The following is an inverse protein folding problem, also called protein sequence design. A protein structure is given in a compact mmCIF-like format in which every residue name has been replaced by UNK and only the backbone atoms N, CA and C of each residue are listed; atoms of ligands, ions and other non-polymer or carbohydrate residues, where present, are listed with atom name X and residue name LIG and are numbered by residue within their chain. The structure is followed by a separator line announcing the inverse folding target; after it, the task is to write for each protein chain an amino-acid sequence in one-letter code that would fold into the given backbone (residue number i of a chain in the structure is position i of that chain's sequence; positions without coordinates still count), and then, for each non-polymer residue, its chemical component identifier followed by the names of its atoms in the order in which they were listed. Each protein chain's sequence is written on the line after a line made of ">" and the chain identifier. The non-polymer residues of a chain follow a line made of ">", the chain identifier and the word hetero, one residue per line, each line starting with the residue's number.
data_IF_204348168151
#
_entry.id   IF_204348168151
#
_cell.length_a   1.000
_cell.length_b   1.000
_cell.length_c   1.000
_cell.angle_alpha   90.00
_cell.angle_beta   90.00
_cell.angle_gamma   90.00
#
_symmetry.space_group_name_H-M   'P 1'
#
loop_
_entity.id
_entity.type
_entity.pdbx_description
1 polymer ?
#
# COMPACT_ATOMS: atom_id res chain seq x y z
N UNK A 1 38.05 -3.83 10.72
CA UNK A 1 36.90 -4.84 10.23
C UNK A 1 35.75 -4.36 10.41
N UNK A 2 35.77 -2.64 10.29
CA UNK A 2 34.61 -2.18 11.17
C UNK A 2 33.51 -0.93 10.51
N UNK A 3 33.94 -0.73 9.40
CA UNK A 3 33.13 0.19 8.15
C UNK A 3 32.30 -0.66 7.19
N UNK A 4 32.27 -1.97 6.90
CA UNK A 4 31.57 -2.65 5.47
C UNK A 4 31.92 -2.09 4.41
N UNK A 5 32.58 -1.33 4.18
CA UNK A 5 32.57 -0.23 3.02
C UNK A 5 31.29 0.52 2.55
N UNK A 6 30.65 0.75 3.31
CA UNK A 6 29.46 2.18 3.14
C UNK A 6 30.36 3.32 2.95
N UNK A 7 30.62 3.14 2.20
CA UNK A 7 31.26 4.89 1.79
C UNK A 7 30.53 5.65 0.35
N UNK A 8 29.95 5.01 -0.49
CA UNK A 8 29.18 5.29 -1.13
C UNK A 8 27.53 5.34 -0.96
N UNK A 9 26.83 6.24 -1.69
CA UNK A 9 25.40 6.33 -1.52
C UNK A 9 24.65 5.27 -1.70
N UNK A 10 25.30 4.78 -3.34
CA UNK A 10 24.45 3.30 -3.59
C UNK A 10 24.38 2.00 -2.78
N UNK A 11 25.68 1.88 -2.00
CA UNK A 11 25.85 1.24 -0.92
C UNK A 11 25.11 1.05 0.59
N UNK A 12 24.56 2.72 0.69
CA UNK A 12 23.87 2.57 2.06
C UNK A 12 22.17 3.02 1.42
N UNK A 13 22.05 2.79 0.39
CA UNK A 13 20.82 3.04 -0.03
C UNK A 13 19.95 1.36 -0.21
N UNK A 14 21.55 0.64 -0.89
CA UNK A 14 20.97 -0.63 -0.77
C UNK A 14 20.77 -1.71 0.48
N UNK A 15 21.66 -1.14 1.89
CA UNK A 15 21.71 -1.45 3.07
C UNK A 15 19.96 -1.13 3.86
N UNK A 16 19.86 -0.01 3.42
CA UNK A 16 18.53 0.45 3.57
C UNK A 16 17.19 0.00 3.22
N UNK A 17 17.68 -0.88 1.78
CA UNK A 17 16.62 -1.41 0.95
C UNK A 17 16.66 -2.98 1.48
N UNK A 18 17.65 -3.64 1.83
CA UNK A 18 17.68 -4.91 2.42
C UNK A 18 17.03 -4.71 4.13
N UNK A 19 17.32 -3.58 4.77
CA UNK A 19 16.69 -3.47 6.00
C UNK A 19 15.03 -3.40 5.92
N UNK A 20 14.24 -2.36 5.29
CA UNK A 20 13.08 -2.22 4.86
C UNK A 20 12.38 -3.22 4.71
N UNK A 21 13.19 -4.54 3.58
CA UNK A 21 12.42 -5.49 3.34
C UNK A 21 12.17 -6.32 4.43
N UNK A 22 13.19 -6.42 5.38
CA UNK A 22 12.88 -7.80 6.48
C UNK A 22 12.04 -6.68 7.16
N UNK A 23 11.32 -5.52 7.52
CA UNK A 23 10.42 -5.19 8.19
C UNK A 23 9.08 -4.69 8.08
N UNK A 24 9.26 -4.11 6.62
CA UNK A 24 8.25 -3.68 6.04
C UNK A 24 6.52 -4.56 5.49
N UNK A 25 6.93 -5.40 4.91
CA UNK A 25 6.05 -6.91 4.96
C UNK A 25 4.98 -7.10 6.03
N UNK A 26 6.01 -7.29 7.24
CA UNK A 26 5.55 -7.38 8.23
C UNK A 26 4.60 -6.82 8.79
N UNK A 27 5.08 -5.21 8.72
CA UNK A 27 4.05 -4.11 9.19
C UNK A 27 2.87 -3.70 7.98
N UNK A 28 3.19 -4.31 6.61
CA UNK A 28 2.14 -3.68 5.71
C UNK A 28 1.17 -5.18 5.79
N UNK A 29 1.26 -6.48 6.30
CA UNK A 29 0.47 -7.03 6.50
C UNK A 29 -0.32 -6.96 7.56
N UNK A 30 0.38 -6.66 8.60
CA UNK A 30 -0.38 -6.01 9.65
C UNK A 30 -1.21 -4.64 9.50
N UNK A 31 -1.12 -4.37 8.31
CA UNK A 31 -1.73 -2.56 7.85
C UNK A 31 -2.90 -3.21 7.68
N UNK A 32 -3.43 -4.61 6.88
CA UNK A 32 -4.65 -4.60 5.89
C UNK A 32 -5.81 -5.51 6.49
N UNK A 33 -6.05 -5.70 7.63
CA UNK A 33 -6.83 -5.43 8.46
C UNK A 33 -6.82 -6.31 10.33
N UNK A 34 -6.67 -5.91 11.38
CA UNK A 34 -6.65 -6.58 12.66
C UNK A 34 -7.25 -8.08 12.46
N UNK A 35 -6.55 -9.52 12.30
CA UNK A 35 -6.83 -10.41 12.22
C UNK A 35 -7.35 -10.96 13.39
N UNK A 36 -8.07 -10.11 14.09
CA UNK A 36 -8.39 -10.80 15.63
C UNK A 36 -10.06 -10.18 15.78
N UNK A 37 -11.15 -10.45 14.84
CA UNK A 37 -11.99 -10.21 15.04
C UNK A 37 -12.82 -11.77 15.63
N UNK A 38 -13.52 -12.07 16.40
CA UNK A 38 -14.02 -12.99 17.03
C UNK A 38 -15.33 -13.69 16.02
N UNK A 39 -15.41 -14.65 16.01
CA UNK A 39 -15.86 -15.07 15.21
C UNK A 39 -17.47 -15.94 15.78
N UNK A 40 -18.46 -15.65 15.47
CA UNK A 40 -19.48 -15.92 16.01
C UNK A 40 -20.86 -16.30 14.87
N UNK A 41 -20.53 -15.90 13.53
CA UNK A 41 -21.98 -15.98 12.28
C UNK A 41 -20.83 -16.36 11.01
N UNK A 42 -21.84 -16.77 10.19
CA UNK A 42 -20.86 -17.35 8.63
C UNK A 42 -20.37 -16.16 8.21
N UNK A 43 -21.11 -15.10 8.10
CA UNK A 43 -20.42 -13.64 7.58
C UNK A 43 -19.45 -13.27 8.31
N UNK A 44 -18.99 -13.39 9.14
CA UNK A 44 -17.72 -13.42 9.79
C UNK A 44 -16.55 -13.98 8.88
N UNK A 45 -16.94 -15.55 9.12
CA UNK A 45 -16.05 -16.53 8.81
C UNK A 45 -15.43 -16.00 7.37
N UNK A 46 -16.50 -15.46 6.13
CA UNK A 46 -16.53 -15.02 4.47
C UNK A 46 -15.58 -13.78 4.64
N UNK A 47 -15.82 -12.97 5.64
CA UNK A 47 -15.24 -11.70 5.66
C UNK A 47 -13.39 -12.18 6.07
N UNK A 48 -13.54 -12.79 7.21
CA UNK A 48 -12.30 -13.58 7.31
C UNK A 48 -11.53 -14.15 6.25
N UNK A 49 -12.14 -15.08 5.73
CA UNK A 49 -11.66 -15.98 4.31
C UNK A 49 -10.93 -14.73 3.39
N UNK A 50 -11.79 -13.68 3.36
CA UNK A 50 -11.59 -12.93 2.04
C UNK A 50 -10.64 -11.95 2.26
N UNK A 51 -10.47 -11.77 3.88
CA UNK A 51 -8.94 -10.63 4.16
C UNK A 51 -8.15 -11.08 4.49
N UNK A 52 -7.84 -12.83 4.65
CA UNK A 52 -6.66 -13.52 4.33
C UNK A 52 -6.17 -13.82 3.06
N UNK A 53 -7.30 -13.77 2.46
CA UNK A 53 -7.43 -14.70 0.67
C UNK A 53 -6.24 -12.98 0.40
N UNK A 54 -7.15 -12.15 0.24
CA UNK A 54 -6.72 -10.78 -0.18
C UNK A 54 -5.21 -10.15 0.58
N UNK A 55 -4.67 -10.40 2.22
CA UNK A 55 -3.66 -10.15 3.02
C UNK A 55 -2.47 -11.10 2.03
N UNK A 56 -2.65 -12.15 1.85
CA UNK A 56 -1.71 -13.00 1.22
C UNK A 56 -1.48 -13.03 -0.37
N UNK A 57 -2.45 -12.51 -1.28
CA UNK A 57 -1.95 -12.13 -2.45
C UNK A 57 -1.40 -11.39 -2.63
N UNK A 58 -1.61 -9.85 -1.93
CA UNK A 58 -1.11 -8.05 -1.52
C UNK A 58 0.46 -8.32 -0.94
N UNK A 59 0.87 -9.17 -0.14
CA UNK A 59 1.81 -9.35 0.34
C UNK A 59 3.06 -10.21 -0.46
N UNK A 60 2.29 -11.17 -1.66
CA UNK A 60 3.06 -11.86 -2.64
C UNK A 60 3.41 -10.87 -3.68
N UNK A 61 2.46 -9.71 -3.86
CA UNK A 61 2.90 -8.74 -4.65
C UNK A 61 3.61 -7.64 -4.31
N UNK A 62 3.16 -7.16 -3.24
CA UNK A 62 4.40 -6.42 -3.01
C UNK A 62 5.45 -6.65 -2.37
N UNK A 63 5.95 -7.55 -2.06
CA UNK A 63 7.00 -8.33 -2.20
C UNK A 63 8.04 -8.12 -3.19
N UNK A 64 7.24 -9.14 -4.45
CA UNK A 64 7.74 -9.24 -5.66
C UNK A 64 8.33 -7.92 -6.36
N UNK A 65 7.08 -7.31 -6.03
CA UNK A 65 7.66 -5.66 -6.75
C UNK A 65 9.13 -4.58 -6.09
N UNK A 66 9.06 -5.05 -4.44
CA UNK A 66 10.14 -4.48 -3.53
C UNK A 66 11.41 -5.33 -4.11
N UNK A 67 11.37 -6.47 -4.23
CA UNK A 67 12.55 -7.32 -4.54
C UNK A 67 12.95 -6.72 -6.08
N UNK A 68 12.07 -6.68 -7.11
CA UNK A 68 12.24 -5.62 -8.21
C UNK A 68 12.56 -4.26 -8.61
N UNK A 69 12.32 -3.80 -7.62
CA UNK A 69 13.01 -2.00 -7.15
C UNK A 69 14.06 -2.19 -6.50
N UNK A 70 14.86 -2.82 -6.05
CA UNK A 70 16.26 -3.61 -5.60
C UNK A 70 17.41 -2.60 -6.56
N UNK A 71 17.10 -3.38 -7.75
CA UNK A 71 18.10 -2.93 -8.15
C UNK A 71 18.07 -1.74 -8.66
N UNK A 72 16.76 -1.09 -8.90
CA UNK A 72 16.59 0.53 -9.23
C UNK A 72 17.42 1.33 -7.75
N UNK A 73 17.46 0.75 -6.69
CA UNK A 73 17.57 1.47 -5.52
C UNK A 73 19.57 1.42 -5.72
N UNK A 74 19.86 0.09 -5.86
CA UNK A 74 21.50 -0.01 -5.77
C UNK A 74 22.51 0.12 -7.25
N UNK A 75 21.53 0.71 -8.19
CA UNK A 75 21.75 1.10 -9.81
C UNK A 75 22.75 -0.02 -10.36
N UNK A 76 22.57 -1.33 -10.14
CA UNK A 76 23.21 -2.62 -10.28
C UNK A 76 22.03 -3.53 -10.61
N UNK A 77 22.34 -4.32 -11.56
CA UNK A 77 21.73 -5.78 -11.51
C UNK A 77 22.06 -6.79 -10.35
N UNK A 78 20.94 -6.94 -9.31
CA UNK A 78 20.97 -7.51 -8.17
C UNK A 78 20.48 -8.91 -8.74
N UNK A 79 21.22 -10.17 -8.20
CA UNK A 79 20.58 -11.61 -8.30
C UNK A 79 19.39 -11.73 -7.63
N UNK A 80 19.37 -10.61 -6.85
CA UNK A 80 18.14 -11.03 -5.84
C UNK A 80 17.03 -11.29 -6.48
N UNK A 81 16.87 -10.47 -7.75
CA UNK A 81 15.68 -10.05 -8.83
C UNK A 81 14.94 -11.36 -9.17
N UNK A 82 15.95 -12.30 -9.20
CA UNK A 82 15.40 -13.57 -9.83
C UNK A 82 15.13 -14.29 -8.93
N UNK A 83 14.96 -14.16 -7.55
CA UNK A 83 14.46 -14.81 -6.77
C UNK A 83 13.14 -14.40 -6.06
N UNK A 84 12.61 -12.64 -6.66
CA UNK A 84 11.53 -12.35 -6.35
C UNK A 84 9.58 -12.89 -5.78
N UNK A 85 9.98 -13.82 -7.11
CA UNK A 85 8.44 -14.79 -6.97
C UNK A 85 9.06 -15.88 -6.13
N UNK A 86 10.03 -16.34 -5.50
CA UNK A 86 10.06 -17.68 -4.31
C UNK A 86 10.46 -16.66 -3.57
N UNK A 87 10.56 -15.46 -2.99
CA UNK A 87 10.82 -14.86 -1.81
C UNK A 87 9.16 -14.29 -1.91
N UNK A 88 8.07 -14.00 -2.60
CA UNK A 88 6.91 -13.55 -2.63
C UNK A 88 6.24 -15.06 -2.17
N UNK A 89 6.33 -16.08 -2.24
CA UNK A 89 5.83 -17.26 -2.39
C UNK A 89 5.75 -17.64 -0.84
N UNK A 90 6.98 -17.49 -0.34
CA UNK A 90 7.51 -17.81 1.45
C UNK A 90 7.37 -16.86 1.95
N UNK A 91 7.03 -15.13 1.78
CA UNK A 91 5.97 -14.34 2.77
C UNK A 91 4.88 -14.27 3.03
N UNK A 92 4.33 -15.01 1.89
CA UNK A 92 2.23 -14.99 1.57
C UNK A 92 2.35 -16.62 2.45
N UNK A 93 3.25 -17.67 2.25
CA UNK A 93 3.41 -18.78 3.13
C UNK A 93 3.46 -18.39 4.21
N UNK A 94 4.53 -17.60 4.98
CA UNK A 94 4.46 -17.32 6.27
C UNK A 94 3.84 -16.34 7.05
N UNK A 95 2.69 -15.72 6.26
CA UNK A 95 1.97 -14.78 7.06
C UNK A 95 0.82 -15.46 7.18
N UNK A 96 0.50 -16.40 6.34
CA UNK A 96 -0.98 -17.53 6.51
C UNK A 96 -0.34 -18.32 8.02
N UNK A 97 1.20 -18.50 7.84
CA UNK A 97 1.45 -19.71 9.12
C UNK A 97 1.50 -18.86 10.57
N UNK A 98 1.67 -17.58 10.15
CA UNK A 98 1.43 -16.10 11.47
C UNK A 98 -0.16 -16.17 11.44
N UNK A 99 -0.78 -16.21 10.47
CA UNK A 99 -2.70 -16.15 10.88
C UNK A 99 -3.10 -17.30 11.60
N UNK A 100 -2.63 -18.51 10.98
CA UNK A 100 -2.85 -19.83 12.09
C UNK A 100 -2.36 -19.66 13.42
N UNK A 101 -1.14 -19.18 13.42
CA UNK A 101 -0.74 -18.91 14.92
C UNK A 101 -1.52 -17.96 15.47
N UNK A 102 -1.44 -16.92 15.43
CA UNK A 102 -2.60 -16.16 15.91
C UNK A 102 -3.77 -16.18 16.37
N UNK A 103 -4.46 -16.98 15.52
CA UNK A 103 -5.73 -17.87 15.31
C UNK A 103 -6.01 -19.04 16.52
N UNK A 104 -4.56 -19.62 16.70
CA UNK A 104 -4.39 -20.73 17.85
C UNK A 104 -4.16 -20.14 19.26
N UNK A 105 -3.75 -19.09 18.92
CA UNK A 105 -3.33 -18.63 20.28
C UNK A 105 -4.32 -17.65 20.96
N UNK A 106 -5.07 -16.75 20.32
CA UNK A 106 -6.31 -16.51 20.74
C UNK A 106 -6.85 -17.23 21.18
N UNK A 107 -7.41 -18.34 20.51
CA UNK A 107 -8.47 -19.65 22.07
C UNK A 107 -7.58 -20.04 23.11
N UNK A 108 -6.18 -20.12 22.85
CA UNK A 108 -5.69 -20.41 24.26
C UNK A 108 -5.43 -19.48 25.58
N UNK A 109 -5.35 -17.87 24.71
CA UNK A 109 -5.02 -17.48 25.71
C UNK A 109 -5.78 -15.87 25.44
N UNK A 110 -7.23 -15.71 25.72
CA UNK A 110 -7.85 -14.66 25.21
C UNK A 110 -7.54 -13.29 25.83
N UNK A 111 -7.59 -13.09 27.84
CA UNK A 111 -7.54 -12.75 28.22
C UNK A 111 -6.32 -11.77 28.37
N UNK A 112 -5.17 -12.40 28.44
CA UNK A 112 -3.75 -11.97 28.34
C UNK A 112 -3.69 -10.30 27.14
N UNK A 113 -4.11 -10.81 26.11
CA UNK A 113 -4.47 -9.91 24.88
C UNK A 113 -5.35 -8.54 24.84
N UNK A 114 -6.05 -8.84 25.65
CA UNK A 114 -6.87 -7.64 26.19
C UNK A 114 -6.21 -6.86 27.00
N UNK A 115 -5.03 -6.96 28.02
CA UNK A 115 -4.56 -6.59 28.88
C UNK A 115 -3.38 -5.74 28.31
N UNK A 116 -2.05 -6.03 27.28
CA UNK A 116 -1.69 -5.47 26.33
C UNK A 116 -2.00 -4.37 25.61
N UNK A 117 -3.17 -4.23 25.14
CA UNK A 117 -3.14 -3.03 24.82
C UNK A 117 -3.47 -1.31 25.25
N UNK A 118 -2.42 -0.95 25.17
CA UNK A 118 -1.38 0.39 25.73
C UNK A 118 -2.58 0.99 24.35
N UNK A 119 -3.69 2.02 24.82
CA UNK A 119 -3.59 3.11 23.99
C UNK A 119 -2.57 4.01 23.93
N UNK A 120 -2.13 4.00 22.62
CA UNK A 120 -0.89 5.31 22.31
C UNK A 120 -1.70 6.61 22.24
N UNK A 121 -1.08 7.34 23.05
CA UNK A 121 -1.49 8.19 22.90
C UNK A 121 -1.30 9.60 21.53
N UNK A 122 -1.83 10.07 20.84
CA UNK A 122 -1.71 10.66 19.83
C UNK A 122 -0.63 11.91 19.98
N UNK A 123 -0.04 11.54 18.78
CA UNK A 123 1.70 12.16 18.33
C UNK A 123 1.36 13.78 18.69
N UNK A 124 2.03 14.33 19.22
CA UNK A 124 1.83 16.12 18.92
C UNK A 124 2.57 16.69 18.01
N UNK A 125 2.35 18.09 17.68
CA UNK A 125 2.09 18.84 16.98
C UNK A 125 3.85 18.51 15.97
N UNK A 126 5.05 19.01 17.06
CA UNK A 126 5.99 18.88 17.09
C UNK A 126 6.34 17.53 16.27
N UNK A 127 5.95 16.21 17.12
CA UNK A 127 6.28 14.69 16.76
C UNK A 127 5.68 14.49 15.31
N UNK A 128 4.39 15.30 14.55
CA UNK A 128 4.35 15.13 13.35
C UNK A 128 4.70 15.65 12.28
N UNK A 129 5.45 17.07 12.93
CA UNK A 129 6.31 17.74 11.53
C UNK A 129 7.91 17.06 11.71
N UNK A 130 8.40 16.41 12.61
CA UNK A 130 9.57 15.53 12.64
C UNK A 130 8.93 14.29 11.72
N UNK A 131 8.29 13.44 11.83
CA UNK A 131 7.84 12.56 11.20
C UNK A 131 7.55 12.72 9.35
N UNK A 132 6.92 14.01 9.68
CA UNK A 132 6.92 14.59 8.47
C UNK A 132 8.15 14.91 7.20
N UNK A 133 9.22 15.59 7.93
CA UNK A 133 10.19 15.99 8.01
C UNK A 133 11.00 14.55 7.31
N UNK A 134 11.27 13.76 8.39
CA UNK A 134 11.88 12.37 7.63
C UNK A 134 11.10 11.66 6.60
N UNK A 135 9.83 11.89 6.15
CA UNK A 135 9.09 10.90 5.78
C UNK A 135 9.32 11.65 4.15
N UNK A 136 9.48 13.04 4.06
CA UNK A 136 10.63 13.86 3.08
C UNK A 136 11.55 13.12 2.47
N UNK A 137 12.57 13.30 3.78
CA UNK A 137 14.14 13.29 3.61
C UNK A 137 14.30 11.67 2.90
N UNK A 138 12.97 10.75 3.53
CA UNK A 138 13.06 8.66 2.79
C UNK A 138 12.49 8.88 1.48
N UNK A 139 11.98 9.52 1.02
CA UNK A 139 11.00 10.01 -0.28
C UNK A 139 11.98 10.29 -1.44
N UNK A 140 12.75 11.34 -1.12
CA UNK A 140 13.24 12.34 -1.81
C UNK A 140 14.87 11.27 -2.34
N UNK A 141 15.45 10.44 -0.97
CA UNK A 141 16.10 10.03 -1.11
C UNK A 141 15.54 8.40 -1.75
N UNK A 142 14.76 7.84 -1.61
CA UNK A 142 14.21 6.39 -2.01
C UNK A 142 13.89 6.83 -3.85
N UNK A 143 13.48 7.93 -4.24
CA UNK A 143 12.86 8.31 -5.39
C UNK A 143 13.88 8.87 -6.17
N UNK A 144 14.85 9.28 -6.29
CA UNK A 144 16.37 10.17 -6.52
C UNK A 144 16.74 9.16 -7.55
N UNK A 145 16.97 7.78 -7.34
CA UNK A 145 17.35 6.73 -7.77
C UNK A 145 16.84 6.44 -8.79
N UNK A 146 15.48 6.63 -9.04
CA UNK A 146 14.29 6.46 -10.22
C UNK A 146 14.45 7.47 -11.25
N UNK A 147 14.27 8.88 -10.54
CA UNK A 147 13.83 9.86 -11.13
C UNK A 147 14.97 11.03 -11.65
N UNK A 148 15.80 10.40 -10.86
CA UNK A 148 17.11 11.51 -11.21
C UNK A 148 16.62 13.07 -9.95
N UNK A 149 17.86 14.12 -10.16
CA UNK A 149 17.73 14.99 -9.25
C UNK A 149 17.78 16.11 -10.39
N UNK A 150 16.27 16.43 -10.47
CA UNK A 150 15.33 17.49 -11.32
C UNK A 150 14.28 18.31 -10.51
N UNK A 151 13.76 18.78 -11.00
CA UNK A 151 12.39 19.62 -10.72
C UNK A 151 11.04 18.53 -10.57
N UNK A 152 11.26 17.24 -11.34
CA UNK A 152 10.40 16.34 -11.25
C UNK A 152 10.01 15.99 -9.69
N UNK A 153 11.65 15.64 -9.16
CA UNK A 153 11.83 14.89 -7.92
C UNK A 153 11.03 16.39 -7.04
N UNK A 154 11.31 17.23 -7.06
CA UNK A 154 10.62 18.20 -6.20
C UNK A 154 9.31 18.31 -5.75
N UNK A 155 9.04 18.31 -7.22
CA UNK A 155 7.29 18.49 -7.16
C UNK A 155 6.88 17.19 -6.75
N UNK A 156 7.01 16.07 -7.07
CA UNK A 156 6.89 14.96 -6.43
C UNK A 156 6.43 14.92 -4.92
N UNK A 157 7.66 15.51 -4.16
CA UNK A 157 8.00 15.74 -2.51
C UNK A 157 7.14 16.44 -1.74
N UNK A 158 6.69 17.70 -2.88
CA UNK A 158 5.43 18.78 -2.87
C UNK A 158 4.00 17.94 -2.43
N UNK A 159 3.60 17.37 -3.65
CA UNK A 159 3.13 16.49 -3.88
C UNK A 159 2.52 15.77 -2.70
N UNK A 160 3.59 14.70 -2.34
CA UNK A 160 3.60 13.50 -1.32
C UNK A 160 3.46 14.42 -0.05
N UNK A 161 4.02 15.78 0.43
CA UNK A 161 3.91 16.18 1.67
C UNK A 161 2.48 16.79 2.06
N UNK A 162 1.87 17.62 0.81
CA UNK A 162 1.04 18.15 1.29
C UNK A 162 -0.56 17.50 1.72
N UNK A 163 -0.84 15.98 1.99
CA UNK A 163 -1.88 15.56 2.27
C UNK A 163 -1.34 15.60 3.99
N UNK A 164 -0.38 15.58 4.08
CA UNK A 164 -0.16 15.49 5.61
C UNK A 164 0.29 16.34 6.25
N UNK A 165 0.49 18.22 5.61
CA UNK A 165 0.40 19.66 5.66
C UNK A 165 -1.16 19.56 5.81
N UNK A 166 -2.03 19.85 5.22
CA UNK A 166 -3.55 19.48 5.54
C UNK A 166 -4.25 18.99 6.46
N UNK A 167 -3.68 18.08 6.35
CA UNK A 167 -4.08 17.32 7.67
C UNK A 167 -4.08 17.67 9.23
N UNK A 168 -3.35 18.84 9.23
CA UNK A 168 -2.91 19.60 10.80
C UNK A 168 -4.01 20.48 10.65
N UNK A 169 -4.34 21.17 9.76
CA UNK A 169 -4.99 22.65 9.96
C UNK A 169 -6.32 22.41 8.92
N UNK A 170 -6.79 21.99 7.84
CA UNK A 170 -7.93 22.01 7.37
C UNK A 170 -8.90 21.23 7.01
N UNK A 171 -8.67 19.99 7.47
CA UNK A 171 -8.70 18.89 6.95
C UNK A 171 -10.20 18.87 7.97
N UNK A 172 -10.13 19.21 9.43
CA UNK A 172 -11.46 18.88 10.14
C UNK A 172 -12.60 20.31 10.00
N UNK A 173 -12.19 20.81 9.00
CA UNK A 173 -13.39 22.02 8.51
C UNK A 173 -13.65 21.81 7.79
N UNK A 174 -13.97 20.52 6.79
CA UNK A 174 -14.61 20.58 5.46
C UNK A 174 -15.89 20.08 5.45
N UNK A 175 -16.54 20.47 4.43
CA UNK A 175 -18.27 20.42 4.39
C UNK A 175 -17.98 18.28 3.93
N UNK A 176 -18.72 17.94 4.48
CA UNK A 176 -18.75 16.28 4.43
C UNK A 176 -20.36 16.06 4.07
N UNK A 177 -19.51 15.04 2.69
CA UNK A 177 -20.68 15.00 1.62
C UNK A 177 -20.88 13.26 1.91
N UNK A 178 -22.48 12.62 1.28
CA UNK A 178 -22.15 11.16 1.23
C UNK A 178 -21.36 10.84 -0.18
N UNK A 179 -20.32 10.45 -0.11
CA UNK A 179 -20.52 9.87 -1.64
C UNK A 179 -19.38 8.26 -1.26
N UNK A 180 -20.15 7.42 -2.44
CA UNK A 180 -19.33 6.32 -2.81
C UNK A 180 -18.22 5.81 -3.19
N UNK A 181 -16.85 6.29 -2.03
CA UNK A 181 -15.92 6.00 -3.02
C UNK A 181 -15.56 4.23 -2.94
N UNK A 182 -14.76 3.99 -3.43
CA UNK A 182 -13.99 2.38 -3.45
C UNK A 182 -13.43 2.09 -1.90
N UNK A 183 -12.95 1.38 -1.22
CA UNK A 183 -12.86 1.21 0.38
C UNK A 183 -11.99 0.23 -0.03
N UNK A 184 -10.78 -0.13 1.48
CA UNK A 184 -10.02 -1.74 1.40
C UNK A 184 -9.48 -1.64 -0.69
N UNK A 185 -9.38 -3.29 -0.27
CA UNK A 185 -8.97 -3.67 -1.61
C UNK A 185 -9.25 -3.15 -2.94
N UNK A 186 -10.50 -2.92 -3.17
CA UNK A 186 -11.26 -2.39 -4.46
C UNK A 186 -10.36 -0.74 -4.67
N UNK A 187 -9.62 -0.06 -3.93
CA UNK A 187 -9.37 1.24 -3.69
C UNK A 187 -8.05 0.86 -4.24
N UNK A 188 -7.31 -0.05 -4.03
CA UNK A 188 -6.05 -0.19 -4.95
C UNK A 188 -6.72 -0.80 -6.36
N UNK A 189 -7.52 -1.26 -6.09
CA UNK A 189 -7.50 -1.91 -8.10
C UNK A 189 -7.83 -0.76 -8.84
N UNK A 190 -8.87 0.31 -8.54
CA UNK A 190 -9.49 1.38 -9.09
C UNK A 190 -7.64 2.72 -9.11
N UNK A 191 -7.00 2.66 -8.09
CA UNK A 191 -5.95 3.23 -8.12
C UNK A 191 -4.92 2.72 -9.23
N UNK A 192 -4.52 1.36 -9.48
CA UNK A 192 -3.79 1.04 -10.10
C UNK A 192 -4.29 1.30 -11.31
N UNK A 193 -5.84 1.35 -12.17
CA UNK A 193 -6.33 1.08 -13.04
C UNK A 193 -5.92 2.56 -13.37
N UNK A 194 -6.55 3.44 -12.50
CA UNK A 194 -6.89 4.62 -12.77
C UNK A 194 -5.14 5.54 -13.27
N UNK A 195 -4.28 4.71 -12.79
CA UNK A 195 -3.05 5.02 -12.57
C UNK A 195 -2.49 4.53 -14.17
N UNK A 196 -2.75 3.22 -14.43
CA UNK A 196 -2.20 2.77 -15.65
C UNK A 196 -3.00 3.50 -16.78
N UNK A 197 -3.98 3.88 -16.59
CA UNK A 197 -4.73 4.55 -17.67
C UNK A 197 -4.19 6.05 -18.36
N UNK A 198 -4.20 6.90 -16.81
CA UNK A 198 -3.10 8.06 -17.23
C UNK A 198 -2.08 7.98 -17.83
N UNK A 199 -1.30 7.13 -17.00
CA UNK A 199 -0.03 6.90 -17.58
C UNK A 199 0.26 6.58 -19.24
N UNK A 200 -0.75 5.92 -19.65
CA UNK A 200 -1.02 5.52 -21.15
C UNK A 200 -1.29 6.85 -22.08
N UNK A 201 -2.20 7.13 -21.15
CA UNK A 201 -3.06 8.61 -22.00
C UNK A 201 -0.99 9.75 -22.54
N UNK A 202 -0.64 9.83 -21.02
CA UNK A 202 0.55 10.82 -21.22
C UNK A 202 1.46 10.36 -22.05
N UNK A 203 1.99 9.06 -22.21
CA UNK A 203 2.83 8.43 -22.75
C UNK A 203 2.67 8.63 -24.27
N UNK A 204 1.69 8.88 -25.02
CA UNK A 204 1.84 9.33 -25.73
C UNK A 204 2.01 11.01 -26.31
N UNK A 205 1.84 11.56 -25.17
CA UNK A 205 2.26 13.21 -25.35
C UNK A 205 4.14 13.70 -25.21
N UNK A 206 4.81 12.33 -25.63
CA UNK A 206 6.07 12.15 -24.87
C UNK A 206 7.16 11.50 -26.07
N UNK A 207 7.75 12.25 -26.76
CA UNK A 207 9.10 11.57 -27.89
C UNK A 207 9.83 10.79 -26.90
N UNK A 208 10.47 11.70 -25.82
CA UNK A 208 11.59 10.88 -25.11
C UNK A 208 11.01 10.00 -23.98
N UNK A 209 11.54 8.93 -23.86
CA UNK A 209 10.91 7.44 -22.78
C UNK A 209 11.43 8.44 -21.43
N UNK A 210 13.00 8.94 -21.44
CA UNK A 210 13.35 9.79 -20.27
C UNK A 210 12.78 10.60 -19.51
N UNK A 211 12.21 11.54 -20.25
CA UNK A 211 11.35 12.86 -20.07
C UNK A 211 9.68 12.23 -19.66
N UNK A 212 9.21 11.62 -20.16
CA UNK A 212 8.03 10.40 -19.87
C UNK A 212 7.92 9.81 -18.27
N UNK A 213 9.09 9.34 -18.51
CA UNK A 213 9.53 8.23 -16.60
C UNK A 213 9.31 9.76 -15.36
N UNK A 214 9.67 10.92 -16.07
CA UNK A 214 10.01 11.91 -15.21
C UNK A 214 8.98 12.45 -14.72
N UNK A 215 8.17 12.71 -15.76
CA UNK A 215 6.36 13.51 -15.43
C UNK A 215 5.94 12.60 -15.15
N UNK A 216 5.97 11.38 -15.30
CA UNK A 216 4.72 9.98 -15.13
C UNK A 216 4.66 9.75 -13.68
N UNK A 217 6.36 10.17 -12.95
CA UNK A 217 6.51 10.13 -11.55
C UNK A 217 5.75 11.26 -10.84
N UNK A 218 5.64 12.58 -11.50
CA UNK A 218 4.79 13.66 -10.67
C UNK A 218 3.13 13.31 -10.93
N UNK A 219 3.22 12.64 -12.11
CA UNK A 219 1.40 12.47 -12.40
C UNK A 219 0.75 11.35 -11.42
N UNK A 220 1.59 10.67 -10.93
CA UNK A 220 1.24 9.33 -10.81
C UNK A 220 0.81 9.77 -9.06
N UNK A 221 1.52 10.45 -8.43
CA UNK A 221 1.15 11.13 -7.12
C UNK A 221 -0.20 11.61 -6.97
N UNK A 222 -0.79 12.74 -8.30
CA UNK A 222 -2.00 13.03 -7.84
C UNK A 222 -3.14 12.00 -7.96
N UNK A 223 -3.15 11.02 -8.20
CA UNK A 223 -4.45 10.06 -7.65
C UNK A 223 -5.01 9.81 -6.98
N UNK A 224 -3.40 9.71 -5.86
CA UNK A 224 -3.26 9.40 -4.50
C UNK A 224 -3.44 11.05 -3.23
N UNK A 225 -3.00 11.96 -3.82
CA UNK A 225 -3.58 13.81 -3.07
C UNK A 225 -5.29 13.66 -3.40
N UNK A 226 -5.84 13.02 -5.08
CA UNK A 226 -7.12 13.12 -5.22
C UNK A 226 -7.92 12.34 -3.85
N UNK A 227 -7.52 10.87 -4.07
CA UNK A 227 -8.39 10.38 -2.99
C UNK A 227 -7.95 11.03 -1.99
N UNK A 228 -6.78 11.66 -1.38
CA UNK A 228 -7.22 12.01 0.35
C UNK A 228 -7.92 13.07 0.63
N UNK A 229 -7.92 13.89 -0.42
CA UNK A 229 -9.44 15.22 -0.24
C UNK A 229 -10.85 14.10 -0.53
N UNK A 230 -11.00 13.96 -1.25
CA UNK A 230 -12.10 12.79 -1.41
C UNK A 230 -12.75 12.16 -0.30
N UNK A 231 -11.80 11.35 0.30
CA UNK A 231 -11.57 10.54 1.56
C UNK A 231 -12.25 12.01 2.62
N UNK A 232 -11.22 12.88 2.59
CA UNK A 232 -11.47 13.92 3.64
C UNK A 232 -13.08 14.57 3.52
N UNK A 233 -13.38 14.34 2.85
CA UNK A 233 -15.21 15.14 2.57
C UNK A 233 -15.79 14.15 2.73
N UNK A 234 -15.82 13.11 2.41
CA UNK A 234 -17.16 12.22 2.08
C UNK A 234 -16.97 11.41 3.79
N UNK A 235 -18.75 11.43 3.74
CA UNK A 235 -19.14 10.83 4.87
C UNK A 235 -19.24 9.25 5.06
N UNK A 236 -19.12 8.58 5.31
CA UNK A 236 -19.14 6.83 5.16
C UNK A 236 -20.50 6.67 5.13
N UNK A 237 -21.60 6.08 3.93
CA UNK A 237 -22.79 5.68 4.38
C UNK A 237 -22.42 4.29 4.92
N UNK A 238 -23.45 4.20 5.92
CA UNK A 238 -23.69 2.79 6.97
C UNK A 238 -23.55 1.50 6.02
N UNK A 239 -23.12 0.37 7.11
CA UNK A 239 -23.20 -0.92 6.38
C UNK A 239 -24.61 -1.32 6.49
N UNK A 240 -25.53 -0.60 6.47
CA UNK A 240 -27.33 -1.46 6.78
C UNK A 240 -27.42 -1.85 5.83
N UNK A 241 -26.92 -1.96 4.28
CA UNK A 241 -27.50 -2.41 3.21
C UNK A 241 -27.26 -3.75 2.93
N UNK A 242 -26.23 -4.43 3.79
CA UNK A 242 -25.01 -5.60 4.02
C UNK A 242 -26.16 -6.30 4.43
N UNK A 243 -27.21 -5.86 5.54
CA UNK A 243 -27.62 -6.79 6.10
C UNK A 243 -29.12 -7.74 5.19
N UNK A 244 -29.63 -7.02 4.22
CA UNK A 244 -30.43 -8.06 3.64
C UNK A 244 -29.67 -8.49 2.75
N UNK A 245 -30.80 -9.52 2.42
CA UNK A 245 -30.41 -10.92 1.73
C UNK A 245 -30.08 -10.75 0.22
N UNK A 246 -30.51 -9.47 -0.40
CA UNK A 246 -29.54 -9.24 -2.18
C UNK A 246 -28.40 -8.17 -1.61
N UNK A 247 -28.37 -7.57 -0.62
CA UNK A 247 -26.80 -7.06 -0.35
C UNK A 247 -26.12 -7.69 0.20
N UNK A 248 -25.96 -8.37 1.01
CA UNK A 248 -25.54 -9.95 1.02
C UNK A 248 -24.69 -10.54 0.22
N UNK A 249 -25.76 -10.43 -0.97
CA UNK A 249 -25.10 -11.84 -2.19
C UNK A 249 -24.47 -11.11 -3.16
N UNK A 250 -24.29 -9.59 -3.10
CA UNK A 250 -23.81 -8.64 -3.87
C UNK A 250 -22.20 -8.56 -3.39
N UNK A 251 -22.34 -8.13 -2.06
CA UNK A 251 -21.52 -8.06 -1.22
C UNK A 251 -20.04 -9.32 -1.28
N UNK A 252 -21.25 -11.01 -1.18
CA UNK A 252 -19.98 -11.94 -0.95
C UNK A 252 -19.81 -12.01 -3.14
N UNK A 253 -20.50 -11.94 -3.66
CA UNK A 253 -20.15 -11.75 -5.07
C UNK A 253 -19.15 -11.00 -6.22
N UNK A 254 -19.23 -9.99 -5.20
CA UNK A 254 -18.61 -8.66 -5.65
C UNK A 254 -17.44 -8.94 -4.94
N UNK A 255 -17.30 -9.26 -4.12
CA UNK A 255 -15.79 -9.57 -2.98
C UNK A 255 -14.98 -10.73 -3.86
N UNK A 256 -15.82 -11.67 -4.49
CA UNK A 256 -15.03 -12.64 -5.29
C UNK A 256 -14.89 -12.33 -6.61
N UNK A 257 -15.50 -11.02 -7.08
CA UNK A 257 -15.24 -10.41 -8.45
C UNK A 257 -13.88 -9.72 -8.14
N UNK A 258 -13.87 -8.98 -7.37
CA UNK A 258 -12.75 -7.85 -6.48
C UNK A 258 -11.60 -8.80 -6.25
N UNK A 259 -11.41 -10.04 -5.63
CA UNK A 259 -10.13 -11.11 -6.00
C UNK A 259 -10.13 -11.50 -6.71
N UNK A 260 -10.34 -11.82 -7.55
CA UNK A 260 -10.05 -12.10 -9.29
C UNK A 260 -9.44 -11.54 -9.78
N UNK A 261 -9.99 -10.24 -10.33
CA UNK A 261 -9.59 -8.66 -10.58
C UNK A 261 -8.26 -8.54 -9.87
N UNK A 262 -7.80 -8.49 -8.63
CA UNK A 262 -6.49 -8.66 -7.98
C UNK A 262 -4.85 -9.79 -8.37
N UNK A 263 -6.05 -10.68 -8.62
CA UNK A 263 -5.19 -12.45 -9.00
C UNK A 263 -4.35 -11.76 -10.40
N UNK A 264 -5.42 -11.37 -10.53
CA UNK A 264 -5.08 -11.07 -12.45
C UNK A 264 -4.29 -9.84 -13.05
N UNK A 265 -4.34 -8.62 -11.33
CA UNK A 265 -3.08 -7.44 -11.44
C UNK A 265 -2.20 -7.83 -11.34
N UNK A 266 -1.97 -8.90 -10.22
CA UNK A 266 -0.46 -9.63 -9.54
C UNK A 266 0.09 -10.29 -10.80
N UNK A 267 -0.95 -11.00 -11.39
CA UNK A 267 -0.55 -11.74 -12.33
C UNK A 267 0.23 -10.63 -13.47
N UNK A 268 0.66 -9.56 -13.38
CA UNK A 268 0.65 -8.56 -14.41
C UNK A 268 0.06 -8.57 -15.63
N UNK A 269 -1.26 -8.66 -15.51
CA UNK A 269 -2.44 -8.93 -16.98
C UNK A 269 -2.63 -7.48 -17.16
N UNK A 270 -2.78 -6.63 -18.01
CA UNK A 270 -3.02 -5.33 -18.37
C UNK A 270 -5.00 -5.28 -18.63
N UNK A 271 -5.28 -4.82 -16.97
CA UNK A 271 -6.66 -4.62 -17.43
C UNK A 271 -7.17 -3.72 -18.13
N UNK A 272 -6.61 -2.67 -18.13
CA UNK A 272 -6.59 -1.61 -19.24
C UNK A 272 -7.04 -1.76 -20.16
N UNK A 273 -6.19 -2.61 -21.19
CA UNK A 273 -6.30 -3.23 -22.55
C UNK A 273 -7.58 -4.35 -22.46
N UNK A 274 -8.47 -4.20 -21.12
CA UNK A 274 -9.44 -5.27 -21.78
C UNK A 274 -10.90 -4.35 -21.62
N UNK A 275 -10.56 -3.02 -21.79
CA UNK A 275 -12.11 -1.97 -21.94
C UNK A 275 -11.78 -1.02 -23.31
N UNK A 276 -10.68 -1.05 -23.86
CA UNK A 276 -10.05 -0.30 -24.97
C UNK A 276 -10.11 -1.91 -26.65
#
# INVERSE_FOLDING_TARGET
>A
MLTGHLSSRPEILTTFGVMVFFFAPALLASSFRPLRRKIENRDQLWERLTDLALGTVLTYWVITKMVGAMSGLARLELPINNYGTKLGIYAASLLVLRFVFEEAISRLYPVRLETLHVEIKEPDIYQKIISLEFKIFFFVMLARPFVGYNLQLLLGAMIFAIPTITGFALEDGLPKKKLYLPKGALKTIVMIFFMAFISKVIEGAFANPETFLKWNFVVMALPGLALHYLDAITDSPGSEWRESKTGRFVYRAGGVVVFVLIVQMVRGVDLVGWLI
#
